data_IF_450196866628
#
_entry.id   IF_450196866628
#
_cell.length_a   1.000
_cell.length_b   1.000
_cell.length_c   1.000
_cell.angle_alpha   90.00
_cell.angle_beta   90.00
_cell.angle_gamma   90.00
#
_symmetry.space_group_name_H-M   'P 1'
#
loop_
_entity.id
_entity.type
_entity.pdbx_description
1 polymer ?
#
# COMPACT_ATOMS: atom_id res chain seq x y z
N UNK A 1 -10.60 -83.10 -2.10
CA UNK A 1 -10.67 -82.28 -3.43
C UNK A 1 -11.36 -81.09 -2.91
N UNK A 2 -10.76 -80.15 -3.22
CA UNK A 2 -10.85 -78.72 -3.42
C UNK A 2 -11.99 -78.40 -4.03
N UNK A 3 -13.05 -77.28 -3.24
CA UNK A 3 -13.61 -76.24 -3.83
C UNK A 3 -13.06 -74.89 -3.41
N UNK A 4 -13.63 -74.17 -4.37
CA UNK A 4 -12.05 -72.96 -4.31
C UNK A 4 -13.55 -71.65 -4.04
N UNK A 5 -13.25 -70.70 -2.87
CA UNK A 5 -14.22 -69.56 -2.79
C UNK A 5 -13.02 -68.39 -3.16
N UNK A 6 -13.74 -68.00 -4.90
CA UNK A 6 -13.04 -66.49 -5.22
C UNK A 6 -13.20 -65.57 -4.12
N UNK A 7 -11.73 -65.07 -3.83
CA UNK A 7 -11.31 -63.80 -3.40
C UNK A 7 -11.85 -62.37 -4.10
N UNK A 8 -12.61 -61.77 -4.34
CA UNK A 8 -12.11 -60.54 -5.15
C UNK A 8 -12.14 -59.42 -4.62
N UNK A 9 -10.52 -59.49 -4.89
CA UNK A 9 -9.09 -58.07 -4.72
C UNK A 9 -9.89 -56.90 -5.30
N UNK A 10 -10.49 -55.98 -5.16
CA UNK A 10 -10.78 -54.56 -5.60
C UNK A 10 -9.47 -53.84 -4.80
N UNK A 11 -8.51 -54.13 -6.16
CA UNK A 11 -7.42 -52.72 -6.04
C UNK A 11 -7.58 -51.51 -5.94
N UNK A 12 -7.92 -51.13 -5.06
CA UNK A 12 -8.43 -49.72 -5.18
C UNK A 12 -7.40 -48.72 -5.08
N UNK A 13 -6.63 -48.41 -6.11
CA UNK A 13 -5.47 -47.64 -7.37
C UNK A 13 -5.88 -46.12 -6.54
N UNK A 14 -5.37 -45.72 -5.21
CA UNK A 14 -5.26 -43.98 -5.52
C UNK A 14 -4.14 -43.32 -6.28
N UNK A 15 -4.36 -43.08 -7.70
CA UNK A 15 -4.29 -41.71 -8.51
C UNK A 15 -4.33 -41.06 -7.80
N UNK A 16 -3.00 -40.64 -7.01
CA UNK A 16 -2.89 -38.92 -6.53
C UNK A 16 -2.81 -38.42 -8.30
N UNK A 17 -3.97 -37.85 -8.00
CA UNK A 17 -3.63 -36.31 -9.17
C UNK A 17 -2.35 -35.61 -8.75
N UNK A 18 -1.29 -35.83 -9.70
CA UNK A 18 -0.11 -35.25 -9.81
C UNK A 18 -0.35 -33.91 -10.41
N UNK A 19 -0.64 -33.08 -9.54
CA UNK A 19 -0.19 -31.89 -9.66
C UNK A 19 0.69 -31.54 -10.68
N UNK A 20 0.80 -31.82 -12.50
CA UNK A 20 2.08 -32.07 -12.84
C UNK A 20 2.97 -30.51 -12.97
N UNK A 21 3.60 -30.41 -12.59
CA UNK A 21 4.82 -28.92 -12.86
C UNK A 21 4.52 -29.12 -14.17
N UNK A 22 4.33 -27.25 -14.93
CA UNK A 22 4.35 -27.13 -16.11
C UNK A 22 5.77 -26.37 -16.66
N UNK A 23 6.25 -25.63 -15.71
CA UNK A 23 7.33 -24.81 -15.69
C UNK A 23 8.36 -24.95 -15.17
N UNK A 24 9.81 -24.58 -15.57
CA UNK A 24 10.90 -24.87 -14.38
C UNK A 24 11.66 -23.67 -14.31
N UNK A 25 12.24 -23.63 -13.03
CA UNK A 25 13.85 -22.43 -13.23
C UNK A 25 14.68 -23.45 -12.55
N UNK A 26 16.08 -22.93 -13.41
CA UNK A 26 17.39 -23.51 -12.76
C UNK A 26 17.98 -22.28 -12.87
N UNK A 27 18.60 -22.74 -12.18
CA UNK A 27 20.21 -21.81 -11.37
C UNK A 27 21.30 -22.48 -10.92
N UNK A 28 22.18 -21.92 -11.27
CA UNK A 28 24.04 -22.36 -11.22
C UNK A 28 24.80 -21.01 -10.42
N UNK A 29 24.14 -21.53 -9.39
CA UNK A 29 25.22 -20.59 -8.57
C UNK A 29 26.16 -21.13 -7.24
N UNK A 30 27.64 -21.06 -7.43
CA UNK A 30 28.42 -21.71 -6.75
C UNK A 30 28.36 -21.57 -5.00
N UNK A 31 28.29 -20.38 -4.75
CA UNK A 31 28.35 -19.63 -3.76
C UNK A 31 26.89 -20.55 -2.74
N UNK A 32 25.79 -20.39 -3.12
CA UNK A 32 24.82 -21.36 -2.70
C UNK A 32 24.93 -22.68 -2.22
N UNK A 33 25.93 -23.34 -2.35
CA UNK A 33 26.13 -24.75 -2.52
C UNK A 33 25.34 -25.32 -0.89
N UNK A 34 24.93 -25.76 -0.99
CA UNK A 34 24.23 -26.61 0.41
C UNK A 34 23.05 -25.54 1.07
N UNK A 35 22.94 -24.39 0.25
CA UNK A 35 22.14 -23.58 1.00
C UNK A 35 19.94 -24.02 0.57
N UNK A 36 18.92 -23.71 1.49
CA UNK A 36 17.60 -23.69 0.72
C UNK A 36 17.55 -22.06 -0.35
N UNK A 37 17.01 -22.83 -1.43
CA UNK A 37 17.05 -21.49 -2.09
C UNK A 37 15.23 -21.56 -2.14
N UNK A 38 13.61 -20.22 -2.29
CA UNK A 38 12.46 -20.80 -2.40
C UNK A 38 12.58 -19.88 -3.55
N UNK A 39 11.34 -20.24 -4.46
CA UNK A 39 10.47 -19.71 -5.18
C UNK A 39 9.52 -19.00 -4.59
N UNK A 40 9.48 -17.75 -4.11
CA UNK A 40 7.73 -17.10 -4.12
C UNK A 40 6.90 -16.25 -4.96
N UNK A 41 5.85 -16.45 -4.70
CA UNK A 41 4.82 -15.83 -5.43
C UNK A 41 4.25 -14.79 -4.65
N UNK A 42 3.73 -13.66 -5.58
CA UNK A 42 2.78 -12.56 -4.77
C UNK A 42 0.60 -13.26 -4.89
N UNK A 43 0.43 -12.88 -3.88
CA UNK A 43 -1.26 -12.84 -4.04
C UNK A 43 -1.82 -11.47 -3.25
N UNK A 44 -2.28 -10.57 -3.95
CA UNK A 44 -2.73 -9.70 -3.24
C UNK A 44 -1.55 -8.91 -2.41
N UNK A 45 -1.77 -8.32 -1.56
CA UNK A 45 -0.83 -8.00 -0.23
C UNK A 45 -0.05 -9.26 0.38
N UNK A 46 -0.38 -10.56 0.26
CA UNK A 46 0.53 -11.30 0.87
C UNK A 46 1.34 -12.07 -0.39
N UNK A 47 2.44 -13.12 0.22
CA UNK A 47 3.24 -13.93 -0.56
C UNK A 47 2.69 -15.49 -0.39
N UNK A 48 3.42 -16.11 -0.93
CA UNK A 48 3.05 -17.49 -0.55
C UNK A 48 4.17 -18.70 -1.57
N UNK A 49 4.93 -19.08 -0.75
CA UNK A 49 6.17 -20.51 -1.27
C UNK A 49 5.31 -21.33 -2.49
N UNK A 50 5.71 -20.89 -3.42
CA UNK A 50 5.26 -22.05 -4.72
C UNK A 50 6.56 -22.89 -4.93
N UNK A 51 7.61 -23.42 -4.76
CA UNK A 51 8.90 -24.51 -4.52
C UNK A 51 10.06 -23.88 -3.68
N UNK A 52 10.82 -25.10 -3.36
CA UNK A 52 12.09 -24.94 -2.35
C UNK A 52 12.84 -26.03 -3.12
N UNK A 53 13.69 -26.10 -2.72
CA UNK A 53 15.25 -27.10 -3.27
C UNK A 53 16.11 -26.28 -2.12
N UNK A 54 17.13 -27.65 -1.90
CA UNK A 54 18.45 -27.51 -1.73
C UNK A 54 19.74 -27.04 -2.89
N UNK A 55 20.25 -26.36 -2.84
CA UNK A 55 21.36 -26.39 -4.02
C UNK A 55 22.02 -27.33 -3.59
N UNK A 56 22.12 -27.95 -4.90
CA UNK A 56 23.71 -29.44 -4.91
C UNK A 56 24.68 -29.06 -4.78
N UNK A 57 25.97 -29.82 -4.66
CA UNK A 57 27.32 -29.55 -4.45
C UNK A 57 27.81 -28.72 -5.54
N UNK A 58 27.14 -29.29 -6.69
CA UNK A 58 27.70 -28.54 -8.26
C UNK A 58 27.09 -27.58 -8.43
N UNK A 59 26.47 -26.29 -6.80
CA UNK A 59 25.52 -25.50 -7.19
C UNK A 59 24.51 -24.92 -8.26
N UNK A 60 23.84 -26.54 -8.19
CA UNK A 60 22.90 -26.23 -9.24
C UNK A 60 21.37 -26.12 -8.61
N UNK A 61 20.36 -25.68 -8.31
CA UNK A 61 19.18 -26.10 -8.08
C UNK A 61 18.17 -26.50 -9.48
N UNK A 62 16.64 -26.44 -9.08
CA UNK A 62 15.73 -27.06 -10.01
C UNK A 62 14.72 -26.51 -9.06
N UNK A 63 13.89 -25.57 -9.53
CA UNK A 63 12.01 -25.39 -8.86
C UNK A 63 11.27 -25.31 -10.00
N UNK A 64 9.73 -25.75 -9.61
CA UNK A 64 8.97 -25.68 -10.41
C UNK A 64 7.59 -25.16 -9.94
N UNK A 65 7.27 -24.36 -10.78
CA UNK A 65 5.93 -23.74 -10.78
C UNK A 65 4.81 -24.18 -12.17
N UNK A 66 3.60 -23.94 -11.44
CA UNK A 66 2.47 -24.20 -12.30
C UNK A 66 1.66 -22.77 -12.97
N UNK A 67 0.88 -23.26 -13.94
CA UNK A 67 -0.08 -22.14 -14.75
C UNK A 67 -0.83 -20.88 -13.61
N UNK A 68 -1.07 -21.39 -12.43
CA UNK A 68 -1.84 -20.99 -11.20
C UNK A 68 -1.09 -19.89 -10.73
N UNK A 69 0.50 -19.91 -10.79
CA UNK A 69 1.19 -19.08 -10.20
C UNK A 69 1.86 -18.09 -11.47
N UNK A 70 1.11 -18.13 -12.49
CA UNK A 70 1.81 -16.73 -13.55
C UNK A 70 1.72 -15.50 -13.08
N UNK A 71 2.54 -15.00 -13.05
CA UNK A 71 2.69 -13.17 -12.81
C UNK A 71 4.22 -13.08 -12.48
N UNK A 72 4.63 -12.41 -11.08
CA UNK A 72 5.60 -12.07 -10.70
C UNK A 72 6.12 -12.92 -9.59
N UNK A 73 7.04 -13.32 -9.43
CA UNK A 73 7.94 -14.09 -8.52
C UNK A 73 8.94 -13.57 -7.79
N UNK A 74 9.79 -14.25 -6.79
CA UNK A 74 11.02 -13.97 -6.39
C UNK A 74 11.48 -15.30 -5.73
N UNK A 75 13.26 -15.38 -6.17
CA UNK A 75 13.96 -16.70 -5.57
C UNK A 75 14.20 -15.36 -4.29
N UNK A 76 14.51 -16.50 -3.76
CA UNK A 76 15.04 -16.34 -1.97
C UNK A 76 16.11 -17.43 -1.65
N UNK A 77 16.96 -17.05 -1.01
CA UNK A 77 18.29 -18.26 -0.58
C UNK A 77 18.00 -17.50 1.20
N UNK A 78 19.28 -17.96 2.23
CA UNK A 78 19.13 -17.88 3.35
C UNK A 78 19.28 -16.26 3.89
N UNK A 79 19.81 -15.77 3.22
CA UNK A 79 19.89 -14.22 3.04
C UNK A 79 18.33 -13.57 2.88
N UNK A 80 17.60 -13.83 2.67
CA UNK A 80 16.23 -13.79 2.50
C UNK A 80 15.79 -12.56 1.68
N UNK A 81 16.92 -12.18 0.96
CA UNK A 81 16.73 -11.28 -0.34
C UNK A 81 16.36 -11.79 -1.24
N UNK A 82 15.61 -10.96 -1.90
CA UNK A 82 14.83 -10.80 -3.51
C UNK A 82 15.56 -10.84 -4.47
N UNK A 83 15.71 -11.71 -5.53
CA UNK A 83 15.71 -11.62 -6.96
C UNK A 83 14.51 -12.18 -7.87
N UNK A 84 13.92 -10.87 -8.15
CA UNK A 84 12.55 -11.14 -9.08
C UNK A 84 12.90 -11.50 -10.21
N UNK A 85 11.52 -12.23 -10.59
CA UNK A 85 11.83 -12.89 -11.75
C UNK A 85 10.06 -13.32 -12.59
N UNK A 86 9.88 -13.18 -13.58
CA UNK A 86 8.96 -13.53 -14.27
C UNK A 86 8.37 -14.45 -14.63
N UNK A 87 7.07 -15.11 -13.97
CA UNK A 87 6.79 -16.76 -14.07
C UNK A 87 5.91 -16.66 -14.95
N UNK A 88 6.35 -16.50 -16.26
CA UNK A 88 5.69 -16.50 -17.44
C UNK A 88 5.43 -18.20 -18.38
N UNK A 89 4.43 -18.49 -19.13
CA UNK A 89 4.68 -20.25 -19.61
C UNK A 89 6.16 -20.07 -20.42
N UNK A 90 7.19 -20.32 -19.51
CA UNK A 90 8.80 -20.18 -20.43
C UNK A 90 9.28 -21.32 -19.29
N UNK A 91 9.85 -21.99 -20.07
CA UNK A 91 11.55 -22.43 -18.92
C UNK A 91 12.76 -21.36 -18.52
N UNK A 92 12.82 -20.92 -17.24
CA UNK A 92 14.09 -20.35 -16.71
C UNK A 92 15.44 -20.43 -16.45
N UNK A 93 16.85 -20.37 -17.20
CA UNK A 93 17.55 -20.66 -16.59
C UNK A 93 18.70 -19.05 -16.38
N UNK A 94 19.17 -19.49 -15.10
CA UNK A 94 19.69 -18.54 -14.80
C UNK A 94 21.31 -18.95 -14.16
N UNK A 95 22.63 -17.80 -14.21
CA UNK A 95 23.34 -17.96 -13.42
C UNK A 95 23.95 -17.11 -13.08
N UNK A 96 24.67 -17.19 -11.84
CA UNK A 96 24.85 -15.98 -10.69
C UNK A 96 26.32 -16.36 -9.92
N UNK A 97 26.54 -15.76 -9.41
CA UNK A 97 27.41 -15.76 -8.18
C UNK A 97 26.02 -15.66 -6.66
N UNK A 98 25.68 -14.65 -6.77
CA UNK A 98 24.89 -14.30 -4.87
C UNK A 98 23.55 -13.74 -5.65
N UNK A 99 22.11 -14.49 -5.42
CA UNK A 99 20.85 -13.74 -5.82
C UNK A 99 20.65 -12.66 -5.69
N UNK A 100 21.48 -12.18 -4.51
CA UNK A 100 21.03 -10.85 -4.05
C UNK A 100 21.93 -9.60 -4.27
N UNK A 101 22.34 -9.82 -5.48
CA UNK A 101 23.32 -8.63 -6.28
C UNK A 101 22.87 -9.10 -7.84
N UNK A 102 21.54 -8.40 -8.59
CA UNK A 102 21.50 -8.68 -9.21
C UNK A 102 22.60 -8.25 -10.59
N UNK A 103 22.80 -7.34 -10.64
CA UNK A 103 23.87 -7.55 -11.35
C UNK A 103 24.93 -8.90 -11.73
N UNK A 104 24.94 -9.54 -10.72
CA UNK A 104 25.70 -11.16 -10.94
C UNK A 104 25.27 -11.91 -11.40
N UNK A 105 23.56 -11.61 -11.37
CA UNK A 105 22.66 -12.94 -12.13
C UNK A 105 22.54 -12.39 -13.70
N UNK A 106 22.84 -13.55 -14.67
CA UNK A 106 22.51 -13.66 -16.06
C UNK A 106 21.25 -14.54 -16.46
N UNK A 107 20.57 -13.87 -16.79
CA UNK A 107 19.24 -15.16 -17.68
C UNK A 107 19.51 -15.56 -18.81
N UNK A 108 20.06 -16.99 -19.18
CA UNK A 108 20.39 -17.57 -20.13
C UNK A 108 19.08 -18.13 -21.23
N UNK A 109 17.77 -17.86 -20.21
CA UNK A 109 17.13 -18.75 -21.09
C UNK A 109 15.99 -18.12 -20.33
N UNK A 110 14.52 -17.65 -21.04
CA UNK A 110 13.51 -17.24 -20.65
C UNK A 110 13.20 -15.77 -21.57
N UNK A 111 12.16 -15.62 -22.56
CA UNK A 111 12.48 -14.04 -23.04
C UNK A 111 11.96 -13.09 -22.30
N UNK A 112 10.77 -13.43 -21.94
CA UNK A 112 10.26 -12.09 -21.00
C UNK A 112 11.06 -11.99 -19.87
N UNK A 113 12.08 -13.10 -18.72
CA UNK A 113 12.60 -12.52 -18.18
C UNK A 113 13.90 -11.94 -18.44
N UNK A 114 14.33 -12.28 -19.98
CA UNK A 114 15.31 -11.01 -20.85
C UNK A 114 15.02 -9.69 -20.54
N UNK A 115 14.02 -9.66 -20.96
CA UNK A 115 13.57 -8.22 -21.37
C UNK A 115 13.23 -7.44 -20.10
N UNK A 116 12.53 -8.21 -19.01
CA UNK A 116 12.52 -7.28 -17.55
C UNK A 116 13.93 -6.95 -16.59
N UNK A 117 14.81 -8.04 -17.07
CA UNK A 117 16.22 -7.75 -16.07
C UNK A 117 16.96 -6.38 -16.92
N UNK A 118 16.94 -6.43 -19.03
CA UNK A 118 17.23 -5.55 -19.33
C UNK A 118 16.38 -4.21 -19.05
N UNK A 119 14.92 -3.95 -19.06
CA UNK A 119 14.56 -3.02 -18.42
C UNK A 119 14.68 -2.50 -17.20
N UNK A 120 14.75 -3.40 -16.09
CA UNK A 120 15.01 -3.12 -14.65
C UNK A 120 16.22 -2.64 -14.51
N UNK A 121 17.22 -3.19 -15.40
CA UNK A 121 18.88 -2.11 -15.41
C UNK A 121 18.66 -1.15 -16.42
N UNK A 122 18.43 -0.50 -17.34
CA UNK A 122 18.09 0.03 -18.08
C UNK A 122 17.16 1.28 -17.42
N UNK A 123 16.49 1.08 -17.42
CA UNK A 123 15.08 2.31 -17.02
C UNK A 123 15.60 3.25 -15.92
N UNK A 124 16.24 2.58 -14.52
CA UNK A 124 16.60 3.66 -13.50
C UNK A 124 17.87 4.71 -14.01
N UNK A 125 18.74 4.25 -14.93
CA UNK A 125 19.92 4.85 -15.59
C UNK A 125 19.63 6.14 -16.52
N UNK A 126 18.06 5.74 -17.33
CA UNK A 126 17.50 6.51 -18.24
C UNK A 126 16.48 7.28 -17.03
N UNK A 127 16.11 7.27 -16.38
CA UNK A 127 15.39 7.93 -15.23
C UNK A 127 16.12 9.04 -14.48
N UNK A 128 17.30 8.57 -14.29
CA UNK A 128 18.24 9.12 -13.53
C UNK A 128 19.13 10.86 -14.33
N UNK A 129 19.38 10.13 -16.37
CA UNK A 129 20.19 10.89 -16.37
C UNK A 129 19.10 12.32 -17.18
N UNK A 130 17.77 11.54 -17.37
CA UNK A 130 16.93 12.56 -17.47
C UNK A 130 16.34 13.45 -16.66
N UNK A 131 16.52 12.56 -15.46
CA UNK A 131 15.95 13.89 -14.05
C UNK A 131 17.45 15.23 -14.19
N UNK A 132 18.98 14.65 -14.51
CA UNK A 132 19.78 15.32 -14.30
C UNK A 132 19.30 16.73 -15.81
N UNK A 133 18.86 15.88 -16.93
CA UNK A 133 18.56 16.90 -17.85
C UNK A 133 17.73 17.95 -17.44
N UNK A 134 16.43 17.69 -17.00
CA UNK A 134 15.78 18.45 -16.32
C UNK A 134 15.95 19.83 -15.28
N UNK A 135 16.93 19.26 -15.02
CA UNK A 135 17.57 20.09 -13.92
C UNK A 135 18.22 20.98 -14.56
N UNK A 136 18.92 20.95 -15.54
CA UNK A 136 20.44 21.51 -16.36
C UNK A 136 18.98 22.51 -17.49
N UNK A 137 18.05 21.99 -18.27
CA UNK A 137 17.30 22.43 -18.81
C UNK A 137 16.73 23.36 -18.16
N UNK A 138 16.03 23.49 -17.18
CA UNK A 138 15.99 24.70 -15.43
C UNK A 138 17.00 26.07 -15.94
N UNK A 139 17.72 25.52 -15.52
CA UNK A 139 19.33 26.43 -15.18
C UNK A 139 19.11 27.45 -17.02
N UNK A 140 19.11 26.44 -17.81
CA UNK A 140 19.55 26.98 -19.26
C UNK A 140 18.51 28.14 -19.51
N UNK A 141 17.10 27.99 -19.36
CA UNK A 141 16.02 28.46 -19.76
C UNK A 141 15.49 29.68 -18.65
N UNK A 142 16.23 29.44 -17.33
CA UNK A 142 15.52 30.61 -16.43
C UNK A 142 17.11 31.65 -16.29
N UNK A 143 18.33 31.36 -16.27
CA UNK A 143 18.81 32.12 -15.78
C UNK A 143 19.85 32.86 -16.82
N UNK A 144 20.12 34.15 -16.31
CA UNK A 144 20.23 34.99 -17.35
C UNK A 144 21.85 34.98 -18.01
N UNK A 145 22.81 33.91 -16.81
CA UNK A 145 24.29 33.29 -17.83
C UNK A 145 24.04 32.83 -18.54
N UNK A 146 23.03 31.83 -18.21
CA UNK A 146 23.05 30.41 -19.34
C UNK A 146 22.08 30.07 -20.49
N UNK A 147 21.08 31.62 -20.12
CA UNK A 147 19.43 31.93 -21.33
C UNK A 147 20.14 32.01 -23.28
N UNK A 148 21.29 32.79 -23.25
CA UNK A 148 21.87 33.34 -24.44
C UNK A 148 22.54 32.05 -24.53
N UNK A 149 22.49 30.78 -24.01
CA UNK A 149 23.92 29.58 -24.75
C UNK A 149 22.22 29.08 -25.56
N UNK A 150 22.45 29.00 -26.65
CA UNK A 150 21.27 28.21 -27.22
C UNK A 150 21.24 27.29 -27.93
N UNK A 151 22.82 27.03 -28.41
CA UNK A 151 22.99 25.72 -28.80
C UNK A 151 22.65 24.34 -27.73
N UNK A 152 23.74 24.37 -26.48
CA UNK A 152 23.39 23.77 -25.12
C UNK A 152 21.94 23.73 -24.59
N UNK A 153 21.02 24.58 -24.80
CA UNK A 153 19.50 24.20 -24.86
C UNK A 153 18.73 23.27 -25.65
N UNK A 154 18.96 23.42 -27.19
CA UNK A 154 18.43 22.88 -27.92
C UNK A 154 19.13 21.46 -27.89
N UNK A 155 20.52 21.18 -27.26
CA UNK A 155 21.23 19.64 -27.00
C UNK A 155 20.45 18.97 -25.64
N UNK A 156 19.85 19.90 -24.79
CA UNK A 156 19.65 19.61 -23.94
C UNK A 156 17.77 18.93 -24.42
N UNK A 157 17.20 19.74 -24.28
CA UNK A 157 16.00 19.10 -25.44
C UNK A 157 15.74 18.00 -25.86
N UNK A 158 16.61 17.93 -26.69
CA UNK A 158 16.90 16.72 -28.28
C UNK A 158 17.65 15.50 -27.41
N UNK A 159 18.21 15.48 -26.23
CA UNK A 159 18.87 14.57 -25.58
C UNK A 159 17.52 14.15 -24.33
N UNK A 160 16.87 14.87 -23.94
CA UNK A 160 15.42 14.55 -23.05
C UNK A 160 14.66 14.17 -24.00
N UNK A 161 14.30 14.03 -25.03
CA UNK A 161 13.34 13.39 -26.23
C UNK A 161 13.74 12.39 -26.75
N UNK A 162 15.07 11.91 -26.71
CA UNK A 162 15.91 10.84 -27.62
C UNK A 162 15.78 9.74 -26.00
N UNK A 163 16.03 10.30 -24.56
CA UNK A 163 15.69 9.03 -23.61
C UNK A 163 13.93 8.92 -23.68
N UNK A 164 13.36 9.56 -23.49
CA UNK A 164 12.19 9.56 -23.27
C UNK A 164 11.48 8.30 -24.24
N UNK A 165 12.30 8.69 -25.59
CA UNK A 165 11.18 8.43 -27.06
C UNK A 165 11.87 6.88 -27.26
N UNK A 166 13.50 6.37 -26.35
CA UNK A 166 13.85 5.36 -25.97
C UNK A 166 13.18 4.54 -24.78
N UNK A 167 12.81 4.87 -24.25
CA UNK A 167 12.14 4.46 -22.74
C UNK A 167 10.70 3.89 -23.55
N UNK A 168 9.70 5.03 -24.15
CA UNK A 168 8.51 4.71 -24.98
C UNK A 168 8.17 3.26 -25.80
N UNK A 169 9.96 3.85 -26.44
CA UNK A 169 9.84 2.27 -28.33
C UNK A 169 10.51 0.95 -27.00
N UNK A 170 11.00 1.07 -26.24
CA UNK A 170 11.35 -0.31 -25.60
C UNK A 170 9.83 -1.05 -24.97
N UNK A 171 8.79 -0.07 -24.61
CA UNK A 171 7.73 -0.54 -24.04
C UNK A 171 6.75 -0.94 -25.27
N UNK A 172 6.82 -0.71 -26.33
CA UNK A 172 5.59 -0.40 -27.34
C UNK A 172 6.13 -1.40 -28.45
N UNK A 173 7.63 -1.92 -28.37
CA UNK A 173 8.33 -3.06 -29.30
C UNK A 173 8.06 -4.25 -28.34
N UNK A 174 7.47 -4.76 -26.79
CA UNK A 174 6.86 -5.76 -26.25
C UNK A 174 5.56 -6.48 -27.05
N UNK A 175 5.61 -7.50 -26.86
CA UNK A 175 4.51 -8.34 -27.54
C UNK A 175 3.46 -8.28 -26.71
N UNK A 176 2.26 -7.62 -27.28
CA UNK A 176 1.01 -7.30 -26.07
C UNK A 176 0.26 -8.52 -26.10
N UNK A 177 0.17 -9.43 -25.83
CA UNK A 177 0.06 -10.89 -25.01
C UNK A 177 1.17 -11.58 -24.23
N UNK A 178 2.12 -10.35 -24.10
CA UNK A 178 2.87 -10.81 -22.90
C UNK A 178 2.88 -10.76 -21.51
N UNK A 179 3.44 -11.11 -20.28
CA UNK A 179 2.74 -10.69 -18.92
C UNK A 179 3.81 -9.41 -19.04
N UNK A 180 4.84 -9.40 -19.43
CA UNK A 180 5.46 -8.33 -19.41
C UNK A 180 5.11 -6.79 -19.97
N UNK A 181 4.91 -6.82 -20.96
CA UNK A 181 3.78 -5.95 -21.91
C UNK A 181 2.62 -4.71 -21.28
N UNK A 182 2.46 -5.74 -20.03
CA UNK A 182 0.93 -5.37 -19.19
C UNK A 182 1.97 -5.15 -17.82
N UNK A 183 2.52 -5.35 -17.58
CA UNK A 183 3.55 -5.35 -16.27
C UNK A 183 4.47 -4.00 -15.71
N UNK A 184 5.29 -4.05 -16.89
CA UNK A 184 6.29 -2.80 -17.12
C UNK A 184 5.74 -1.27 -17.13
N UNK A 185 4.63 -0.79 -17.82
CA UNK A 185 4.30 0.49 -17.60
C UNK A 185 3.59 0.61 -16.27
N UNK A 186 3.19 -0.51 -15.42
CA UNK A 186 2.55 -0.28 -14.43
C UNK A 186 3.78 -0.08 -13.36
N UNK A 187 4.77 -0.90 -13.18
CA UNK A 187 5.95 -0.93 -12.56
C UNK A 187 6.63 0.66 -12.69
N UNK A 188 6.78 1.23 -13.77
CA UNK A 188 7.34 2.83 -14.28
C UNK A 188 6.71 4.02 -13.31
N UNK A 189 4.67 3.74 -13.57
CA UNK A 189 4.20 4.36 -13.22
C UNK A 189 4.26 4.26 -11.76
N UNK A 190 4.68 3.58 -11.10
CA UNK A 190 4.66 3.49 -9.61
C UNK A 190 6.11 3.84 -9.00
N UNK A 191 7.42 3.68 -9.84
CA UNK A 191 8.43 3.77 -9.54
C UNK A 191 8.89 6.03 -10.17
N UNK A 192 8.07 5.95 -11.14
CA UNK A 192 8.45 7.59 -11.30
C UNK A 192 7.48 8.31 -10.29
N UNK A 193 6.32 8.00 -9.66
CA UNK A 193 6.07 9.09 -8.41
C UNK A 193 6.52 10.02 -8.32
N UNK A 194 7.77 10.12 -7.24
CA UNK A 194 8.56 10.64 -6.56
C UNK A 194 9.16 11.99 -7.69
N UNK A 195 10.15 11.45 -8.75
CA UNK A 195 10.38 11.92 -9.52
C UNK A 195 9.77 13.16 -10.82
N UNK A 196 8.24 12.02 -10.25
CA UNK A 196 7.21 13.79 -10.93
C UNK A 196 6.81 14.44 -10.14
N UNK A 197 6.99 13.99 -8.84
CA UNK A 197 5.94 15.10 -7.77
C UNK A 197 7.18 16.49 -7.70
N UNK A 198 8.71 15.97 -7.55
CA UNK A 198 9.85 16.80 -7.57
C UNK A 198 10.33 17.56 -8.41
N UNK A 199 10.26 16.66 -9.87
CA UNK A 199 11.09 16.93 -11.02
C UNK A 199 10.06 17.78 -11.83
N UNK A 200 9.15 16.79 -12.05
CA UNK A 200 7.85 17.15 -13.74
C UNK A 200 6.65 17.68 -12.89
N UNK A 201 6.58 18.46 -12.26
CA UNK A 201 4.88 18.51 -11.91
C UNK A 201 3.91 18.68 -12.46
N UNK A 202 4.80 19.19 -14.16
CA UNK A 202 3.01 18.88 -15.28
C UNK A 202 2.57 17.56 -15.53
N UNK A 203 3.63 16.64 -15.18
CA UNK A 203 3.21 15.26 -15.19
C UNK A 203 2.25 14.81 -14.41
N UNK A 204 1.89 15.22 -13.00
CA UNK A 204 1.21 14.68 -12.12
C UNK A 204 -0.44 14.94 -12.68
N UNK A 205 -1.17 15.44 -13.12
CA UNK A 205 -2.38 15.21 -13.81
C UNK A 205 -2.71 14.03 -14.56
N UNK A 206 -1.32 13.56 -15.11
CA UNK A 206 -1.45 12.30 -16.33
C UNK A 206 -1.09 11.21 -15.39
N UNK A 207 0.10 11.77 -14.58
CA UNK A 207 0.14 10.10 -13.23
C UNK A 207 -1.72 9.85 -12.83
N UNK A 208 -1.76 10.69 -11.87
CA UNK A 208 -3.12 10.70 -11.25
C UNK A 208 -3.89 10.03 -11.92
N UNK A 209 -4.26 10.37 -13.28
CA UNK A 209 -5.14 9.78 -14.23
C UNK A 209 -4.34 8.31 -14.75
N UNK A 210 -3.42 8.11 -15.25
CA UNK A 210 -3.05 6.29 -15.33
C UNK A 210 -3.62 6.23 -14.10
N UNK A 211 -3.06 6.21 -12.53
CA UNK A 211 -3.16 5.19 -11.29
C UNK A 211 -4.98 4.95 -11.58
N UNK A 212 -5.90 6.18 -11.61
CA UNK A 212 -7.05 6.21 -11.60
C UNK A 212 -7.90 4.73 -12.54
N UNK A 213 -6.96 5.01 -13.87
CA UNK A 213 -7.59 3.41 -14.47
C UNK A 213 -7.18 2.56 -14.77
N UNK A 214 -6.61 2.26 -12.78
CA UNK A 214 -5.95 0.45 -12.65
C UNK A 214 -7.07 -0.32 -12.25
N UNK A 215 -6.95 -1.67 -13.22
CA UNK A 215 -8.78 -2.28 -12.79
C UNK A 215 -7.41 -3.18 -11.85
N UNK A 216 -7.62 -3.12 -10.20
CA UNK A 216 -7.96 -3.83 -9.29
C UNK A 216 -8.59 -4.85 -9.29
N UNK A 217 -9.69 -5.51 -9.61
CA UNK A 217 -9.75 -7.10 -10.34
C UNK A 217 -9.15 -7.71 -11.14
N UNK A 218 -8.25 -6.68 -11.77
CA UNK A 218 -7.04 -7.54 -12.97
C UNK A 218 -6.45 -8.78 -11.87
N UNK A 219 -6.68 -10.13 -12.72
CA UNK A 219 -5.47 -11.29 -11.74
C UNK A 219 -4.31 -10.88 -11.71
N UNK A 220 -3.69 -9.96 -13.56
CA UNK A 220 -2.48 -9.54 -13.28
C UNK A 220 -1.85 -8.93 -12.40
N UNK A 221 -2.36 -8.14 -11.70
CA UNK A 221 -2.22 -7.18 -10.67
C UNK A 221 -1.86 -8.04 -9.27
N UNK A 222 -3.34 -8.73 -8.88
CA UNK A 222 -3.34 -9.68 -7.56
C UNK A 222 -1.91 -10.79 -7.60
N UNK A 223 -1.08 -10.80 -9.14
CA UNK A 223 0.10 -11.79 -8.98
C UNK A 223 1.46 -11.28 -9.23
N UNK A 224 1.05 -9.55 -9.24
CA UNK A 224 2.18 -8.89 -9.61
C UNK A 224 3.54 -8.51 -8.50
N UNK A 225 3.18 -8.26 -7.12
CA UNK A 225 3.30 -7.53 -5.92
C UNK A 225 3.66 -6.21 -5.84
N UNK A 226 2.64 -5.69 -7.09
CA UNK A 226 2.89 -3.88 -7.06
C UNK A 226 1.71 -3.72 -6.50
N UNK A 227 0.68 -4.53 -5.91
CA UNK A 227 -0.63 -4.42 -5.41
C UNK A 227 -0.68 -3.49 -4.16
N UNK A 228 0.32 -3.08 -3.30
CA UNK A 228 0.48 -2.56 -2.30
C UNK A 228 1.08 -1.16 -3.36
N UNK A 229 1.69 -1.32 -3.68
CA UNK A 229 2.86 -0.18 -4.41
C UNK A 229 1.98 0.47 -5.26
N UNK A 230 1.42 0.36 -5.88
CA UNK A 230 -0.16 0.82 -7.12
C UNK A 230 -0.74 1.89 -6.04
N UNK A 231 -1.28 1.28 -4.82
CA UNK A 231 -2.26 1.97 -3.93
C UNK A 231 -1.24 3.56 -2.81
N UNK A 232 -0.37 2.65 -2.77
CA UNK A 232 0.60 3.98 -1.91
C UNK A 232 1.29 4.72 -2.75
N UNK A 233 1.63 4.42 -3.82
CA UNK A 233 2.09 5.69 -4.85
C UNK A 233 1.56 5.89 -5.33
N UNK A 234 -0.17 5.91 -5.18
CA UNK A 234 -1.26 6.61 -5.89
C UNK A 234 -1.25 8.34 -4.50
N UNK A 235 -1.65 7.46 -3.74
CA UNK A 235 -2.13 8.45 -2.26
C UNK A 235 -0.91 9.43 -2.26
N UNK A 236 0.17 8.42 -2.02
CA UNK A 236 1.37 9.59 -1.90
C UNK A 236 1.62 10.55 -2.45
N UNK A 237 1.15 10.32 -4.30
CA UNK A 237 1.40 11.40 -5.30
C UNK A 237 0.58 12.29 -4.85
N UNK A 238 -1.37 11.98 -4.54
CA UNK A 238 -2.17 13.10 -3.83
C UNK A 238 -1.77 13.88 -3.20
N UNK A 239 -1.02 13.36 -2.11
CA UNK A 239 -0.36 14.65 -1.14
C UNK A 239 0.42 15.20 -1.36
N UNK A 240 1.86 14.83 -2.41
CA UNK A 240 2.64 15.50 -2.83
C UNK A 240 2.34 16.48 -3.93
N UNK A 241 1.27 16.85 -4.46
CA UNK A 241 0.40 17.20 -5.74
C UNK A 241 0.69 18.89 -5.84
N UNK A 242 1.93 19.01 -4.53
CA UNK A 242 1.78 20.73 -4.81
C UNK A 242 0.87 21.76 -4.45
N UNK A 243 -0.46 21.18 -4.19
CA UNK A 243 -2.12 21.64 -4.01
C UNK A 243 -2.36 21.80 -2.62
N UNK A 244 -3.54 22.96 -2.07
CA UNK A 244 -4.34 23.26 -0.95
C UNK A 244 -4.36 21.96 -0.71
N UNK A 245 -4.69 21.78 0.89
CA UNK A 245 -5.01 20.19 1.39
C UNK A 245 -6.71 20.13 0.89
N UNK A 246 -7.78 21.15 0.66
CA UNK A 246 -9.02 21.06 0.26
C UNK A 246 -9.10 20.22 -1.08
N UNK A 247 -8.52 20.70 -1.71
CA UNK A 247 -7.61 20.20 -3.23
C UNK A 247 -7.12 19.02 -3.39
N UNK A 248 -6.52 18.27 -2.37
CA UNK A 248 -5.65 16.92 -2.37
C UNK A 248 -6.89 16.19 -1.79
N UNK A 249 -7.69 16.41 -0.81
CA UNK A 249 -8.90 15.45 -0.42
C UNK A 249 -9.86 15.35 -1.21
N UNK A 250 -10.37 16.53 -2.41
CA UNK A 250 -11.35 16.49 -3.34
C UNK A 250 -10.49 15.14 -4.60
N UNK A 251 -9.34 15.40 -4.01
CA UNK A 251 -8.30 14.46 -5.79
C UNK A 251 -8.85 13.21 -5.36
N UNK A 252 -8.02 13.21 -3.81
CA UNK A 252 -8.51 11.50 -3.10
C UNK A 252 -9.57 11.05 -3.19
N UNK A 253 -10.72 11.66 -3.02
CA UNK A 253 -12.43 11.33 -2.92
C UNK A 253 -12.37 10.58 -4.26
N UNK A 254 -12.10 11.87 -5.72
CA UNK A 254 -12.15 11.03 -7.06
C UNK A 254 -11.32 10.22 -7.42
N UNK A 255 -10.17 9.65 -6.39
CA UNK A 255 -9.55 8.44 -6.66
C UNK A 255 -10.12 7.28 -6.00
N UNK A 256 -10.80 7.33 -4.78
CA UNK A 256 -11.32 6.41 -4.30
C UNK A 256 -12.64 5.99 -4.89
N UNK A 257 -13.40 6.77 -5.63
CA UNK A 257 -14.49 6.49 -6.01
C UNK A 257 -14.22 5.93 -7.85
N UNK A 258 -13.15 6.07 -8.57
CA UNK A 258 -12.30 5.48 -9.59
C UNK A 258 -11.96 3.70 -9.38
N UNK A 259 -11.28 3.71 -7.77
CA UNK A 259 -11.03 2.26 -6.95
C UNK A 259 -11.81 1.71 -7.24
N UNK A 260 -13.18 2.40 -6.43
CA UNK A 260 -14.44 1.00 -5.43
C UNK A 260 -15.02 0.92 -6.96
N UNK A 261 -15.23 1.89 -8.00
CA UNK A 261 -16.60 1.40 -9.13
C UNK A 261 -16.81 0.42 -9.02
N UNK A 262 -15.66 -0.72 -9.25
CA UNK A 262 -15.86 -1.82 -10.33
C UNK A 262 -14.86 -3.08 -9.45
N UNK A 263 -14.96 -2.78 -7.97
CA UNK A 263 -14.73 -3.49 -6.82
C UNK A 263 -16.07 -4.66 -6.25
N UNK A 264 -17.17 -4.03 -6.40
CA UNK A 264 -18.06 -5.08 -5.70
C UNK A 264 -18.44 -6.13 -6.23
N UNK A 265 -18.42 -6.25 -7.66
CA UNK A 265 -18.23 -6.96 -8.30
C UNK A 265 -17.04 -9.06 -7.32
N UNK A 266 -16.32 -8.31 -6.69
CA UNK A 266 -15.32 -9.51 -6.04
C UNK A 266 -15.36 -9.34 -4.68
N UNK A 267 -16.14 -9.69 -4.04
CA UNK A 267 -16.37 -9.51 -2.02
C UNK A 267 -15.11 -9.49 -1.58
N UNK A 268 -14.27 -10.27 -1.68
CA UNK A 268 -13.02 -10.80 -1.48
C UNK A 268 -12.23 -9.75 -1.97
N UNK A 269 -11.89 -9.26 -2.62
CA UNK A 269 -11.23 -7.90 -3.19
C UNK A 269 -11.39 -6.43 -2.89
N UNK A 270 -12.71 -6.74 -2.93
CA UNK A 270 -13.45 -5.39 -2.33
C UNK A 270 -13.79 -5.11 -0.56
N UNK A 271 -13.08 -6.52 -0.38
CA UNK A 271 -13.11 -5.86 1.39
C UNK A 271 -11.12 -5.97 2.08
N UNK A 272 -10.33 -6.73 1.25
CA UNK A 272 -8.95 -6.46 1.53
C UNK A 272 -8.83 -4.94 0.98
N UNK A 273 -9.14 -4.47 -0.33
CA UNK A 273 -8.23 -3.39 -0.45
C UNK A 273 -8.85 -2.24 0.21
N UNK A 274 -10.37 -1.97 0.30
CA UNK A 274 -11.56 -1.09 1.19
C UNK A 274 -10.50 -1.30 2.89
N UNK A 275 -10.19 -2.28 3.28
CA UNK A 275 -9.30 -2.31 4.66
C UNK A 275 -8.08 -1.27 4.32
N UNK A 276 -7.47 -1.94 2.76
CA UNK A 276 -6.36 -1.21 3.19
C UNK A 276 -5.96 -0.01 3.11
N UNK A 277 -7.10 0.23 1.98
CA UNK A 277 -7.13 2.01 1.56
C UNK A 277 -7.45 2.78 2.99
N UNK A 278 -8.62 2.20 3.89
CA UNK A 278 -8.39 3.06 5.40
C UNK A 278 -7.87 2.89 5.97
N UNK A 279 -6.87 1.87 6.29
CA UNK A 279 -5.91 1.84 7.29
C UNK A 279 -4.87 2.66 6.86
N UNK A 280 -4.28 2.55 5.33
CA UNK A 280 -3.28 3.80 4.84
C UNK A 280 -3.97 5.18 5.18
N UNK A 281 -5.03 5.74 4.66
CA UNK A 281 -5.66 7.03 5.44
C UNK A 281 -5.42 7.11 6.56
N UNK A 282 -5.91 6.64 7.46
CA UNK A 282 -5.80 6.50 8.71
C UNK A 282 -4.43 6.65 9.67
N UNK A 283 -3.24 5.92 8.97
CA UNK A 283 -2.24 5.72 9.23
C UNK A 283 -1.57 7.42 9.12
N UNK A 284 -2.13 7.82 8.22
CA UNK A 284 -1.41 8.94 7.26
C UNK A 284 -2.22 10.29 7.52
N UNK A 285 -3.07 10.25 8.68
CA UNK A 285 -4.00 11.18 9.52
C UNK A 285 -5.05 11.81 8.52
N UNK A 286 -4.93 11.43 6.64
CA UNK A 286 -6.30 12.04 5.94
C UNK A 286 -7.39 11.60 6.12
N UNK A 287 -7.92 11.69 7.84
CA UNK A 287 -9.21 11.97 8.33
C UNK A 287 -10.54 11.99 7.05
N UNK A 288 -10.36 13.24 6.50
CA UNK A 288 -11.29 13.74 5.76
C UNK A 288 -11.45 12.27 4.77
N UNK A 289 -10.32 11.47 3.93
CA UNK A 289 -10.83 11.08 2.98
C UNK A 289 -11.00 9.68 3.49
N UNK A 290 -10.95 9.05 4.73
CA UNK A 290 -11.26 8.01 5.74
C UNK A 290 -12.75 8.31 5.66
N UNK A 291 -13.29 9.25 6.29
CA UNK A 291 -14.80 9.56 6.28
C UNK A 291 -15.23 9.21 4.93
N UNK A 292 -14.73 9.91 4.07
CA UNK A 292 -15.34 9.82 2.73
C UNK A 292 -15.40 8.28 1.85
N UNK A 293 -14.65 8.06 1.84
CA UNK A 293 -14.30 6.38 1.70
C UNK A 293 -15.10 5.70 2.63
N UNK A 294 -15.42 5.81 4.11
CA UNK A 294 -16.43 4.91 5.11
C UNK A 294 -17.68 4.89 4.37
N UNK A 295 -18.00 6.67 4.57
CA UNK A 295 -19.27 6.67 4.09
C UNK A 295 -19.83 6.13 2.21
N UNK A 296 -18.89 6.09 1.67
CA UNK A 296 -19.00 5.38 0.28
C UNK A 296 -19.23 3.93 0.25
N UNK A 297 -18.35 3.44 1.24
CA UNK A 297 -18.51 1.74 1.20
C UNK A 297 -19.74 1.37 2.37
N UNK A 298 -20.44 2.22 3.33
CA UNK A 298 -21.62 1.79 4.17
C UNK A 298 -22.60 2.10 3.39
N UNK A 299 -22.78 3.07 2.49
CA UNK A 299 -23.85 3.36 1.89
C UNK A 299 -24.02 2.46 0.01
N UNK A 300 -23.13 1.94 0.31
CA UNK A 300 -23.60 0.96 -1.18
C UNK A 300 -23.58 0.19 -0.97
N UNK A 301 -25.12 -0.42 -2.12
CA UNK A 301 -25.74 -1.56 -1.87
C UNK A 301 -25.61 -2.97 -2.76
N UNK A 302 -23.63 -2.59 -3.56
CA UNK A 302 -23.86 -3.39 -4.08
C UNK A 302 -22.67 -4.33 -3.85
N UNK A 303 -22.32 -4.88 -2.65
CA UNK A 303 -21.08 -5.62 -2.46
C UNK A 303 -21.41 -5.62 -0.14
N UNK A 304 -21.21 -6.90 0.28
CA UNK A 304 -21.01 -7.32 1.80
C UNK A 304 -19.70 -7.07 1.87
N UNK A 305 -19.42 -5.91 3.14
CA UNK A 305 -18.85 -5.13 4.17
C UNK A 305 -18.50 -6.69 4.94
N UNK A 306 -17.22 -6.99 5.27
CA UNK A 306 -17.16 -7.65 6.52
C UNK A 306 -17.64 -7.09 7.97
N UNK A 307 -17.89 -7.56 9.25
CA UNK A 307 -18.22 -7.32 10.14
C UNK A 307 -17.47 -6.09 10.65
N UNK A 308 -15.58 -6.75 10.82
CA UNK A 308 -14.89 -6.10 11.53
C UNK A 308 -14.39 -5.21 10.80
N UNK A 309 -14.07 -4.56 9.56
CA UNK A 309 -14.40 -3.68 8.57
C UNK A 309 -15.38 -2.95 8.39
N UNK A 310 -16.93 -3.56 8.34
CA UNK A 310 -18.02 -1.83 9.05
C UNK A 310 -17.84 -1.78 10.27
N UNK A 311 -17.59 -2.13 11.23
CA UNK A 311 -17.40 -1.63 12.69
C UNK A 311 -16.71 -0.48 12.60
N UNK A 312 -15.75 -0.74 11.94
CA UNK A 312 -14.24 0.18 11.38
C UNK A 312 -14.82 1.50 10.94
N UNK A 313 -15.53 1.29 9.49
CA UNK A 313 -15.98 2.04 9.01
C UNK A 313 -17.72 3.29 9.81
N UNK A 314 -17.85 2.21 10.34
CA UNK A 314 -18.93 2.53 11.33
C UNK A 314 -18.77 4.17 12.19
N UNK A 315 -17.47 3.95 12.59
CA UNK A 315 -17.05 4.95 13.61
C UNK A 315 -16.94 6.93 12.67
N UNK A 316 -16.95 6.52 11.21
CA UNK A 316 -17.07 8.23 10.95
C UNK A 316 -18.48 8.37 10.21
N UNK A 317 -19.39 7.51 9.83
CA UNK A 317 -20.97 7.41 10.26
C UNK A 317 -21.36 7.91 11.58
N UNK A 318 -20.87 7.31 12.28
CA UNK A 318 -21.53 7.63 13.61
C UNK A 318 -21.11 9.14 14.39
N UNK A 319 -20.48 9.39 14.10
CA UNK A 319 -19.53 10.37 14.84
C UNK A 319 -19.27 11.74 13.56
N UNK A 320 -19.88 11.87 12.39
CA UNK A 320 -20.22 13.00 11.62
C UNK A 320 -20.83 13.79 12.14
N UNK A 321 -19.90 15.39 11.40
CA UNK A 321 -20.74 16.33 11.93
C UNK A 321 -22.15 16.69 11.52
N UNK A 322 -23.21 17.39 12.80
CA UNK A 322 -24.39 17.32 12.66
C UNK A 322 -25.07 16.23 13.32
N UNK A 323 -24.61 15.18 13.33
CA UNK A 323 -25.18 14.21 14.40
C UNK A 323 -24.63 13.96 15.63
N UNK A 324 -26.15 13.57 16.30
CA UNK A 324 -25.77 13.20 18.02
C UNK A 324 -24.98 12.55 18.48
N UNK A 325 -24.31 13.11 19.17
CA UNK A 325 -22.82 12.63 19.33
C UNK A 325 -23.18 11.38 20.49
N UNK A 326 -22.71 10.30 20.46
CA UNK A 326 -23.65 9.01 21.08
C UNK A 326 -23.30 9.15 23.22
N UNK A 327 -23.97 9.41 23.48
CA UNK A 327 -24.45 9.37 25.19
C UNK A 327 -23.09 8.48 25.83
N UNK A 328 -22.22 9.42 26.39
CA UNK A 328 -21.12 8.76 27.25
C UNK A 328 -21.95 7.95 28.86
N UNK A 329 -21.95 6.97 29.29
CA UNK A 329 -22.15 6.44 30.04
C UNK A 329 -21.56 6.69 31.75
N UNK A 330 -21.17 7.70 32.52
CA UNK A 330 -20.06 7.77 33.47
C UNK A 330 -20.31 7.19 34.59
N UNK A 331 -19.50 5.52 34.39
CA UNK A 331 -19.71 4.39 35.26
C UNK A 331 -18.79 4.64 36.54
N UNK A 332 -17.93 5.49 36.32
CA UNK A 332 -16.66 5.60 37.43
C UNK A 332 -16.96 6.81 38.21
N UNK A 333 -16.04 7.40 39.39
CA UNK A 333 -16.16 8.87 40.19
C UNK A 333 -16.07 9.92 38.93
N UNK A 334 -17.06 10.78 39.09
CA UNK A 334 -17.12 11.69 38.21
C UNK A 334 -16.82 13.02 39.52
N UNK A 335 -15.43 13.42 38.95
CA UNK A 335 -14.80 14.87 39.96
C UNK A 335 -15.84 16.28 39.03
N UNK A 336 -15.71 17.26 40.19
CA UNK A 336 -15.47 18.64 39.49
C UNK A 336 -15.03 19.82 40.79
N UNK A 337 -14.67 21.05 40.53
CA UNK A 337 -13.70 21.29 40.95
C UNK A 337 -12.85 20.66 42.23
N UNK A 338 -12.76 19.16 41.66
CA UNK A 338 -11.54 18.38 43.07
C UNK A 338 -12.35 17.66 43.91
N UNK A 339 -13.88 17.35 43.49
CA UNK A 339 -14.38 16.87 44.60
C UNK A 339 -15.51 15.93 43.65
N UNK A 340 -15.61 14.71 44.07
CA UNK A 340 -16.41 13.84 43.56
C UNK A 340 -17.68 13.54 43.76
N UNK A 341 -18.47 13.76 42.88
CA UNK A 341 -19.98 14.12 42.76
C UNK A 341 -20.43 12.58 42.06
N UNK A 342 -22.16 12.65 42.62
CA UNK A 342 -22.38 11.63 42.05
C UNK A 342 -23.96 11.91 40.91
N UNK A 343 -23.21 12.70 40.18
CA UNK A 343 -24.06 13.48 39.08
C UNK A 343 -23.43 14.46 38.16
N UNK A 344 -22.99 14.25 36.84
CA UNK A 344 -24.04 13.60 35.96
C UNK A 344 -23.57 11.76 35.22
N UNK A 345 -24.77 11.22 35.40
CA UNK A 345 -24.69 9.66 35.23
C UNK A 345 -24.42 9.91 33.61
N UNK A 346 -24.72 10.43 33.02
CA UNK A 346 -24.47 10.74 31.34
C UNK A 346 -24.03 11.97 30.48
N UNK A 347 -23.34 11.82 29.51
CA UNK A 347 -23.30 13.12 29.10
C UNK A 347 -24.34 14.02 28.38
N UNK A 348 -25.64 13.59 28.30
CA UNK A 348 -26.98 13.92 28.22
C UNK A 348 -27.43 15.23 29.04
N UNK A 349 -26.73 14.52 30.37
CA UNK A 349 -27.57 14.87 31.83
C UNK A 349 -26.88 16.35 31.65
N UNK A 350 -25.69 16.75 31.24
CA UNK A 350 -24.78 18.13 31.40
C UNK A 350 -25.46 19.17 30.92
N UNK A 351 -26.00 20.05 31.49
CA UNK A 351 -26.86 20.93 30.73
C UNK A 351 -26.22 22.46 30.27
N UNK A 352 -25.71 22.52 29.11
CA UNK A 352 -24.97 23.48 28.21
C UNK A 352 -25.17 23.82 26.66
N UNK A 353 -24.88 24.81 26.41
CA UNK A 353 -25.23 25.59 25.40
C UNK A 353 -24.30 24.37 24.11
N UNK A 354 -23.41 24.54 25.02
CA UNK A 354 -21.80 23.38 23.91
C UNK A 354 -21.58 23.11 25.10
N UNK A 355 -20.51 21.54 24.42
CA UNK A 355 -20.12 20.72 25.67
C UNK A 355 -18.67 20.26 24.47
N UNK A 356 -17.62 20.73 25.16
CA UNK A 356 -16.05 20.30 24.74
C UNK A 356 -15.41 19.09 25.76
N UNK A 357 -15.39 18.34 24.99
CA UNK A 357 -15.23 16.48 25.20
C UNK A 357 -13.79 16.51 24.73
N UNK A 358 -12.90 16.40 26.03
CA UNK A 358 -11.98 15.97 26.07
C UNK A 358 -11.06 14.71 26.78
N UNK A 359 -10.79 13.78 25.76
CA UNK A 359 -9.97 12.49 25.71
C UNK A 359 -8.59 12.78 26.32
N UNK A 360 -8.23 11.86 27.45
CA UNK A 360 -6.75 11.92 28.05
C UNK A 360 -6.74 11.17 29.04
N UNK A 361 -5.25 11.46 29.70
CA UNK A 361 -4.50 10.69 30.15
C UNK A 361 -3.48 11.42 30.87
N UNK A 362 -3.23 11.16 32.35
CA UNK A 362 -2.43 11.39 33.23
C UNK A 362 -0.78 11.18 32.97
N UNK A 363 -0.96 10.08 32.13
CA UNK A 363 0.42 9.72 31.51
C UNK A 363 0.51 10.16 29.65
N UNK A 364 -0.23 10.69 29.53
CA UNK A 364 -0.31 11.55 28.18
C UNK A 364 0.51 13.01 28.26
N UNK A 365 1.89 13.06 28.07
CA UNK A 365 2.96 14.43 28.42
C UNK A 365 2.05 15.56 27.25
N UNK A 366 1.69 14.91 26.31
CA UNK A 366 0.33 16.21 25.04
C UNK A 366 -0.33 16.86 25.89
N UNK A 367 -1.16 15.49 26.55
CA UNK A 367 -2.33 16.07 27.21
C UNK A 367 -2.09 16.82 28.61
N UNK A 368 -1.46 16.86 29.10
CA UNK A 368 -1.21 18.03 30.24
C UNK A 368 -0.87 19.52 29.42
N UNK A 369 0.45 19.41 28.19
CA UNK A 369 0.69 20.36 27.57
C UNK A 369 -0.78 21.17 27.10
N UNK A 370 -2.06 20.64 26.55
CA UNK A 370 -3.31 21.13 26.00
C UNK A 370 -4.24 21.59 27.13
N UNK A 371 -3.96 20.55 28.27
CA UNK A 371 -4.84 21.10 29.09
C UNK A 371 -4.16 22.42 30.20
N UNK A 372 -2.90 22.63 29.96
CA UNK A 372 -2.36 23.72 30.18
C UNK A 372 -2.78 24.90 29.62
N UNK A 373 -2.91 25.02 28.39
CA UNK A 373 -3.55 26.07 27.70
C UNK A 373 -5.16 25.91 27.64
N UNK A 374 -5.89 25.31 27.71
CA UNK A 374 -7.64 25.05 28.08
C UNK A 374 -7.61 25.66 29.72
N UNK A 375 -7.02 25.18 30.82
CA UNK A 375 -7.30 26.12 31.73
C UNK A 375 -7.49 27.27 31.94
N UNK A 376 -6.97 27.94 31.62
CA UNK A 376 -6.90 29.55 31.72
C UNK A 376 -8.34 30.10 31.36
N UNK A 377 -8.37 29.49 29.67
CA UNK A 377 -10.12 29.60 29.02
C UNK A 377 -10.95 29.38 29.56
N UNK A 378 -11.76 27.85 30.54
CA UNK A 378 -12.59 27.93 30.76
C UNK A 378 -13.58 28.58 31.53
N UNK A 379 -13.39 29.59 32.50
CA UNK A 379 -14.15 30.70 32.87
C UNK A 379 -14.64 31.87 31.71
N UNK A 380 -13.98 32.08 30.89
CA UNK A 380 -14.30 32.95 29.73
C UNK A 380 -15.35 32.20 28.45
N UNK A 381 -15.01 30.34 28.46
CA UNK A 381 -15.78 29.53 27.79
C UNK A 381 -17.26 29.44 28.46
N UNK A 382 -16.35 29.19 29.96
CA UNK A 382 -18.25 29.21 30.67
C UNK A 382 -19.12 29.92 30.68
N UNK A 383 -18.63 31.44 30.87
CA UNK A 383 -19.43 31.97 30.63
C UNK A 383 -20.12 32.70 29.21
N UNK A 384 -20.06 31.90 28.85
CA UNK A 384 -20.72 32.09 26.86
C UNK A 384 -21.24 30.61 26.35
N UNK A 385 -21.41 29.51 27.54
CA UNK A 385 -22.53 28.53 27.92
C UNK A 385 -21.89 27.42 27.55
N UNK A 386 -20.29 27.30 27.62
CA UNK A 386 -19.91 26.03 26.84
C UNK A 386 -19.03 25.34 28.29
N UNK A 387 -19.44 23.94 28.45
CA UNK A 387 -19.07 23.26 29.46
C UNK A 387 -17.79 22.15 28.85
N UNK A 388 -16.48 22.06 29.56
CA UNK A 388 -15.62 21.41 29.36
C UNK A 388 -15.68 19.59 30.05
N UNK A 389 -15.76 18.72 29.61
CA UNK A 389 -15.76 17.11 30.24
C UNK A 389 -14.54 16.56 29.50
N UNK A 390 -13.85 16.21 30.59
CA UNK A 390 -12.69 15.64 30.64
C UNK A 390 -13.47 13.84 30.80
N UNK A 391 -12.64 12.88 29.84
CA UNK A 391 -12.52 12.02 29.97
C UNK A 391 -11.56 11.27 29.79
N UNK A 392 -11.22 10.84 31.49
CA UNK A 392 -9.61 9.83 31.84
C UNK A 392 -9.86 8.64 30.85
N UNK A 393 -8.49 8.73 30.64
CA UNK A 393 -7.83 7.70 29.55
C UNK A 393 -7.31 6.41 30.79
N UNK A 394 -6.82 6.99 32.38
CA UNK A 394 -6.26 6.65 33.22
C UNK A 394 -7.08 5.13 33.25
N UNK A 395 -6.43 4.44 33.70
CA UNK A 395 -6.76 2.79 34.45
C UNK A 395 -6.63 2.93 35.97
N UNK A 396 -5.74 3.63 36.40
CA UNK A 396 -5.51 3.50 37.55
C UNK A 396 -6.26 5.05 38.60
N UNK A 397 -6.32 4.33 39.62
CA UNK A 397 -7.92 5.34 40.46
C UNK A 397 -7.27 6.46 41.29
N UNK A 398 -5.84 6.27 41.35
CA UNK A 398 -4.74 7.39 42.14
C UNK A 398 -4.65 8.70 40.76
N UNK A 399 -4.16 7.84 39.94
CA UNK A 399 -3.15 8.94 38.75
C UNK A 399 -4.73 9.62 38.81
N UNK A 400 -5.58 9.38 38.40
CA UNK A 400 -7.42 9.58 37.86
C UNK A 400 -7.21 10.86 39.05
N UNK A 401 -8.06 10.37 40.19
CA UNK A 401 -7.66 11.39 41.40
C UNK A 401 -6.70 12.88 41.40
N UNK A 402 -5.74 12.44 40.95
CA UNK A 402 -4.42 13.66 41.40
C UNK A 402 -4.46 13.90 40.47
N UNK A 403 -4.43 13.72 39.03
CA UNK A 403 -4.20 14.37 37.99
C UNK A 403 -5.59 15.43 37.54
N UNK A 404 -7.10 15.17 38.08
CA UNK A 404 -8.38 15.73 37.95
C UNK A 404 -8.41 16.82 38.96
N UNK A 405 -7.64 16.58 39.90
CA UNK A 405 -8.13 17.50 41.01
C UNK A 405 -8.26 19.10 41.51
N UNK A 406 -7.26 19.13 40.22
CA UNK A 406 -6.47 20.75 40.02
C UNK A 406 -8.31 21.11 38.85
N UNK A 407 -8.80 20.29 38.04
CA UNK A 407 -9.78 20.73 36.97
C UNK A 407 -10.51 20.94 37.61
N UNK A 408 -11.44 22.79 37.11
CA UNK A 408 -12.78 23.16 37.25
C UNK A 408 -13.98 22.63 36.97
N UNK A 409 -13.77 21.72 35.99
CA UNK A 409 -15.09 21.33 35.06
C UNK A 409 -15.04 19.55 35.24
#
# INVERSE_FOLDING_TARGET
>A
MKTVNALLLLIFSILSLNACAQHTITGSFSSLVGQQVRLVGFDGFGIYTIDSTKVSEQGVFKLSYADKNQGMGYLSAEDNKAYFVVLANENIHIKGEVLSVAESVVTLSGKENKLFVQYATEHPKREQALSAWVYLQKIYGGDSLFAIQKSPQQAIETEMQRIKQEDLDFLNHLDTNTYISWYLPIRKLVSSVSTVAQYRTEEIPATINAFRKINYTDKRLYKSGLYKDVIDSHFWLLENMGQSLDTVFKEMNISINCMVENLPKNEKKFNEITKYVFELLERRSLFQASEYLSIKILTQNSCTVNDDLSKQLELYRAMKIGNIAPDIIFSGDVVKNGSIIETPKYLSDIQADYKVIFFGASWCPKCAEELSQLLPLYEKWKSKGVEVVFISLDTDKEFFKNFTSVFPF
#
